data_IF_879996619783
#
_entry.id   IF_879996619783
#
_cell.length_a   1.000
_cell.length_b   1.000
_cell.length_c   1.000
_cell.angle_alpha   90.00
_cell.angle_beta   90.00
_cell.angle_gamma   90.00
#
_symmetry.space_group_name_H-M   'P 1'
#
loop_
_entity.id
_entity.type
_entity.pdbx_description
1 polymer ?
#
# COMPACT_ATOMS: atom_id res chain seq x y z
N UNK A 1 -1.17 -15.05 50.76
CA UNK A 1 -2.06 -14.59 49.23
C UNK A 1 -3.22 -14.42 49.63
N UNK A 2 -3.98 -13.28 49.04
CA UNK A 2 -5.40 -12.81 49.13
C UNK A 2 -6.03 -13.44 47.72
N UNK A 3 -7.06 -14.10 47.68
CA UNK A 3 -7.78 -14.81 46.94
C UNK A 3 -7.85 -14.16 45.47
N UNK A 4 -8.00 -12.96 45.37
CA UNK A 4 -7.54 -11.70 44.34
C UNK A 4 -6.27 -11.97 43.70
N UNK A 5 -5.09 -12.12 44.65
CA UNK A 5 -3.85 -12.26 44.01
C UNK A 5 -3.64 -13.61 43.01
N UNK A 6 -4.12 -14.90 44.07
CA UNK A 6 -4.35 -16.08 43.34
C UNK A 6 -5.05 -15.84 41.89
N UNK A 7 -6.45 -15.49 41.56
CA UNK A 7 -6.86 -15.20 40.30
C UNK A 7 -6.17 -14.37 39.24
N UNK A 8 -5.42 -13.36 40.02
CA UNK A 8 -4.06 -12.00 39.04
C UNK A 8 -3.35 -13.09 38.69
N UNK A 9 -2.74 -14.08 39.55
CA UNK A 9 -1.74 -14.72 38.67
C UNK A 9 -2.42 -15.81 37.68
N UNK A 10 -3.32 -16.82 37.64
CA UNK A 10 -3.66 -17.74 36.84
C UNK A 10 -4.04 -17.12 35.90
N UNK A 11 -4.31 -15.60 36.14
CA UNK A 11 -5.01 -14.98 34.93
C UNK A 11 -4.13 -15.03 33.97
N UNK A 12 -2.86 -13.99 34.62
CA UNK A 12 -1.63 -13.28 33.97
C UNK A 12 -0.93 -14.95 33.28
N UNK A 13 -0.90 -15.97 33.67
CA UNK A 13 -0.25 -17.55 33.19
C UNK A 13 -1.04 -17.79 32.28
N UNK A 14 -2.59 -17.73 31.93
CA UNK A 14 -3.35 -18.11 30.51
C UNK A 14 -3.58 -16.92 30.04
N UNK A 15 -3.78 -15.67 30.15
CA UNK A 15 -4.04 -14.91 29.11
C UNK A 15 -2.79 -14.43 28.49
N UNK A 16 -1.87 -13.97 29.27
CA UNK A 16 -0.25 -13.35 28.59
C UNK A 16 0.57 -14.42 28.68
N UNK A 17 0.47 -14.73 29.23
CA UNK A 17 1.62 -16.35 29.04
C UNK A 17 1.42 -17.41 28.15
N UNK A 18 0.04 -17.98 27.96
CA UNK A 18 -0.61 -18.74 27.37
C UNK A 18 -0.23 -20.21 27.14
N UNK A 19 -0.12 -20.16 28.71
CA UNK A 19 0.22 -21.53 29.38
C UNK A 19 -1.25 -22.25 29.92
N UNK A 20 -1.62 -23.55 29.36
CA UNK A 20 -2.69 -24.15 29.22
C UNK A 20 -3.43 -24.17 30.55
N UNK A 21 -4.29 -23.74 30.94
CA UNK A 21 -4.56 -23.57 32.62
C UNK A 21 -5.18 -24.60 33.44
N UNK A 22 -4.70 -26.13 32.93
CA UNK A 22 -4.51 -27.51 34.02
C UNK A 22 -3.18 -27.15 34.41
N UNK A 23 -2.09 -26.82 33.41
CA UNK A 23 -1.01 -27.01 33.89
C UNK A 23 -0.58 -25.57 34.87
N UNK A 24 -1.45 -24.64 34.31
CA UNK A 24 -0.81 -23.48 35.26
C UNK A 24 -1.68 -23.97 36.70
N UNK A 25 -2.52 -24.16 37.02
CA UNK A 25 -3.24 -24.73 38.19
C UNK A 25 -2.52 -25.70 39.10
N UNK A 26 -1.79 -26.64 38.12
CA UNK A 26 -1.18 -27.33 39.16
C UNK A 26 0.10 -26.97 39.40
N UNK A 27 1.18 -25.82 39.25
CA UNK A 27 2.24 -25.52 39.16
C UNK A 27 2.26 -24.13 39.78
N UNK A 28 0.80 -23.23 40.13
CA UNK A 28 0.83 -22.42 41.06
C UNK A 28 1.25 -22.35 42.56
N UNK A 29 0.96 -23.62 43.13
CA UNK A 29 1.32 -24.03 44.51
C UNK A 29 2.77 -23.77 44.61
N UNK A 30 3.57 -24.19 43.49
CA UNK A 30 4.98 -24.49 43.54
C UNK A 30 5.64 -22.89 43.27
N UNK A 31 5.04 -22.15 42.15
CA UNK A 31 5.43 -21.08 42.24
C UNK A 31 5.20 -20.42 43.90
N UNK A 32 4.17 -20.34 44.19
CA UNK A 32 4.02 -19.97 45.64
C UNK A 32 4.97 -20.41 46.66
N UNK A 33 5.48 -21.53 46.39
CA UNK A 33 6.89 -22.05 47.22
C UNK A 33 7.97 -21.26 46.79
N UNK A 34 7.78 -20.88 45.90
CA UNK A 34 9.57 -20.21 45.35
C UNK A 34 9.18 -18.94 45.68
N UNK A 35 8.32 -18.07 45.95
CA UNK A 35 8.01 -16.35 45.99
C UNK A 35 7.93 -16.00 45.05
N UNK A 36 7.49 -16.37 43.88
CA UNK A 36 7.64 -16.13 42.66
C UNK A 36 5.43 -15.77 42.42
N UNK A 37 5.07 -15.31 42.98
CA UNK A 37 3.71 -15.03 42.83
C UNK A 37 3.36 -13.94 42.51
N UNK A 38 4.11 -13.24 41.93
CA UNK A 38 3.76 -11.74 40.65
C UNK A 38 4.59 -12.02 39.65
N UNK A 39 3.79 -10.88 38.80
CA UNK A 39 4.02 -10.99 37.07
C UNK A 39 5.44 -9.77 37.23
N UNK A 40 5.85 -9.17 38.63
CA UNK A 40 6.97 -8.36 38.74
C UNK A 40 7.80 -8.99 39.26
N UNK A 41 8.09 -10.16 40.10
CA UNK A 41 8.74 -11.23 40.71
C UNK A 41 9.16 -11.98 39.51
N UNK A 42 7.88 -12.55 38.92
CA UNK A 42 8.70 -12.95 37.19
C UNK A 42 9.24 -12.45 36.71
N UNK A 43 9.16 -11.38 36.25
CA UNK A 43 9.89 -10.49 35.29
C UNK A 43 11.32 -10.29 35.51
N UNK A 44 11.92 -10.44 37.04
CA UNK A 44 12.87 -10.11 37.56
C UNK A 44 13.41 -11.71 37.70
N UNK A 45 13.19 -12.90 37.40
CA UNK A 45 13.18 -14.11 38.00
C UNK A 45 14.72 -14.51 36.91
N UNK A 46 15.51 -15.22 37.19
CA UNK A 46 16.16 -16.00 36.12
C UNK A 46 16.00 -17.26 35.94
N UNK A 47 15.61 -17.67 34.46
CA UNK A 47 15.67 -18.76 33.70
C UNK A 47 15.93 -20.14 34.25
N UNK A 48 17.22 -20.12 35.47
CA UNK A 48 17.33 -21.30 36.24
C UNK A 48 16.16 -21.43 37.56
N UNK A 49 15.64 -20.69 37.73
CA UNK A 49 14.73 -20.63 39.19
C UNK A 49 13.67 -21.13 38.46
N UNK A 50 13.02 -21.02 37.06
CA UNK A 50 12.02 -21.56 37.00
C UNK A 50 11.61 -22.69 36.01
N UNK A 51 12.81 -23.19 35.46
CA UNK A 51 13.39 -24.68 35.04
C UNK A 51 12.87 -26.15 36.26
N UNK A 52 12.94 -25.55 37.59
CA UNK A 52 12.90 -26.72 38.38
C UNK A 52 11.12 -26.80 38.67
N UNK A 53 10.59 -25.65 38.23
CA UNK A 53 9.10 -25.76 38.51
C UNK A 53 8.10 -25.94 36.85
N UNK A 54 9.00 -25.32 35.85
CA UNK A 54 8.64 -25.68 34.55
C UNK A 54 9.47 -26.39 33.20
N UNK A 55 9.36 -27.72 33.50
CA UNK A 55 10.20 -28.60 32.54
C UNK A 55 10.78 -28.16 31.46
N UNK A 56 9.63 -27.28 30.45
CA UNK A 56 9.90 -26.84 29.31
C UNK A 56 10.56 -25.52 29.46
N UNK A 57 11.99 -25.32 28.46
CA UNK A 57 12.74 -24.46 28.70
C UNK A 57 11.75 -23.00 27.65
N UNK A 58 11.05 -23.40 26.79
CA UNK A 58 10.52 -22.95 25.71
C UNK A 58 9.49 -22.03 26.49
N UNK A 59 9.02 -22.57 27.59
CA UNK A 59 7.54 -21.82 28.19
C UNK A 59 8.01 -21.18 29.59
N UNK A 60 9.06 -21.44 30.05
CA UNK A 60 10.03 -20.60 30.97
C UNK A 60 10.14 -19.70 30.31
N UNK A 61 11.28 -18.86 28.83
CA UNK A 61 11.35 -18.10 27.96
C UNK A 61 9.85 -17.14 28.08
N UNK A 62 8.56 -17.96 27.66
CA UNK A 62 7.67 -17.07 27.34
C UNK A 62 6.89 -16.53 28.45
N UNK A 63 7.11 -17.45 29.72
CA UNK A 63 6.46 -16.71 30.96
C UNK A 63 7.63 -15.25 31.48
N UNK A 64 8.41 -15.19 31.33
CA UNK A 64 9.67 -14.06 31.32
C UNK A 64 9.49 -13.23 30.73
N UNK A 65 8.93 -13.46 29.30
CA UNK A 65 8.61 -12.81 28.38
C UNK A 65 7.40 -11.63 28.30
N UNK A 66 6.22 -12.21 29.13
CA UNK A 66 5.19 -11.93 28.98
C UNK A 66 5.13 -11.35 30.33
N UNK A 67 5.83 -11.65 31.38
CA UNK A 67 6.16 -10.84 32.64
C UNK A 67 6.54 -9.50 32.16
N UNK A 68 7.86 -9.43 31.45
CA UNK A 68 8.59 -8.28 31.48
C UNK A 68 7.47 -7.33 30.72
N UNK A 69 6.49 -8.16 29.54
CA UNK A 69 5.56 -7.06 29.21
C UNK A 69 4.40 -6.26 30.20
N UNK A 70 3.85 -7.50 30.69
CA UNK A 70 3.15 -6.77 31.92
C UNK A 70 3.78 -6.01 33.02
N UNK A 71 4.82 -6.14 33.08
CA UNK A 71 5.55 -4.93 34.06
C UNK A 71 5.74 -3.61 33.59
N UNK A 72 6.38 -3.93 32.45
CA UNK A 72 6.84 -2.41 31.88
C UNK A 72 5.50 -1.83 31.86
N UNK A 73 4.04 -2.34 31.64
CA UNK A 73 2.48 -1.85 31.78
C UNK A 73 2.07 -1.33 32.81
N UNK A 74 2.70 -1.85 33.70
CA UNK A 74 2.28 -1.45 35.50
C UNK A 74 2.96 -0.22 35.83
N UNK A 75 4.46 0.10 35.22
CA UNK A 75 5.57 1.00 35.69
C UNK A 75 5.21 2.47 35.54
N UNK A 76 4.56 2.19 34.16
CA UNK A 76 3.55 3.88 33.54
C UNK A 76 2.32 4.01 34.45
N UNK A 77 2.44 4.78 35.74
CA UNK A 77 1.14 5.48 36.14
C UNK A 77 -0.10 5.55 35.63
N UNK A 78 -1.57 5.81 36.03
CA UNK A 78 -2.45 5.95 35.63
C UNK A 78 -2.51 7.56 35.65
N UNK A 79 -2.06 7.82 34.44
CA UNK A 79 -2.50 9.18 33.97
C UNK A 79 -3.14 9.40 32.52
N UNK A 80 -4.14 10.19 32.43
CA UNK A 80 -5.22 10.24 31.49
C UNK A 80 -4.07 10.93 30.10
N UNK A 81 -3.14 10.25 29.97
CA UNK A 81 -2.74 11.09 28.56
C UNK A 81 -3.11 9.66 27.26
N UNK A 82 -3.08 10.30 26.13
CA UNK A 82 -3.67 9.93 25.02
C UNK A 82 -2.37 8.74 24.18
N UNK A 83 -2.35 7.43 24.39
CA UNK A 83 -2.33 6.94 23.83
C UNK A 83 -1.58 7.28 22.65
N UNK A 84 -0.18 7.46 22.16
CA UNK A 84 0.10 7.83 20.75
C UNK A 84 -0.41 6.82 20.01
N UNK A 85 -1.85 8.10 19.24
CA UNK A 85 -1.96 6.95 17.87
C UNK A 85 -1.13 5.99 17.05
N UNK A 86 -0.84 4.48 17.06
CA UNK A 86 -0.64 4.38 15.84
C UNK A 86 -1.07 4.49 14.89
N UNK A 87 -0.10 5.18 14.30
CA UNK A 87 -0.73 5.87 12.71
C UNK A 87 -1.48 4.42 12.05
N UNK A 88 -2.92 4.96 12.13
CA UNK A 88 -4.32 4.21 11.61
C UNK A 88 -3.91 3.45 10.33
N UNK A 89 -3.90 2.58 10.51
CA UNK A 89 -4.33 2.39 8.86
C UNK A 89 -4.91 2.47 7.80
N UNK A 90 -4.86 3.29 6.93
CA UNK A 90 -5.45 4.23 5.90
C UNK A 90 -6.22 2.95 5.21
N UNK A 91 -6.97 2.35 5.87
CA UNK A 91 -7.57 1.62 5.47
C UNK A 91 -9.05 2.22 4.82
N UNK A 92 -9.57 2.16 3.19
CA UNK A 92 -10.72 2.72 2.88
C UNK A 92 -12.15 2.40 4.02
N UNK A 93 -11.98 0.79 4.95
CA UNK A 93 -13.17 0.92 6.11
C UNK A 93 -12.22 1.45 7.28
N UNK A 94 -11.60 2.71 7.24
CA UNK A 94 -11.51 3.06 9.00
C UNK A 94 -13.31 3.30 9.46
N UNK A 95 -13.62 3.21 10.54
CA UNK A 95 -14.97 2.80 11.25
C UNK A 95 -15.41 4.40 11.13
N UNK A 96 -15.23 5.73 10.61
CA UNK A 96 -15.87 6.53 9.70
C UNK A 96 -15.63 6.54 8.59
N UNK A 97 -16.86 7.20 7.63
CA UNK A 97 -16.72 7.35 6.34
C UNK A 97 -16.05 8.65 6.00
N UNK A 98 -15.08 8.85 5.17
CA UNK A 98 -14.38 9.68 4.79
C UNK A 98 -15.38 10.25 4.14
N UNK A 99 -15.86 11.97 4.10
CA UNK A 99 -16.12 12.42 2.40
C UNK A 99 -15.35 11.99 0.97
N UNK A 100 -15.79 11.45 0.28
CA UNK A 100 -15.19 11.53 -0.76
C UNK A 100 -14.21 12.61 -1.36
N UNK A 101 -14.71 13.89 -1.14
CA UNK A 101 -13.49 15.13 -1.31
C UNK A 101 -12.19 14.63 0.07
N UNK A 102 -12.43 14.80 0.94
CA UNK A 102 -11.94 14.10 2.05
C UNK A 102 -10.49 12.76 1.68
N UNK A 103 -11.25 12.05 0.91
CA UNK A 103 -10.58 11.33 0.81
C UNK A 103 -9.99 11.27 -0.90
N UNK A 104 -10.20 12.37 -1.65
CA UNK A 104 -9.47 11.86 -2.75
C UNK A 104 -8.18 13.48 -2.28
N UNK A 105 -8.17 14.09 -1.52
CA UNK A 105 -7.11 15.19 -0.87
C UNK A 105 -5.98 14.16 -0.07
N UNK A 106 -6.84 13.05 0.32
CA UNK A 106 -5.62 11.99 1.17
C UNK A 106 -5.14 11.80 0.51
N UNK A 107 -5.49 11.45 -1.36
CA UNK A 107 -4.57 10.57 -2.12
C UNK A 107 -3.85 11.83 -2.70
N UNK A 108 -3.71 12.64 -2.95
CA UNK A 108 -2.50 13.89 -3.62
C UNK A 108 -1.23 13.22 -3.69
N UNK A 109 -0.73 13.01 -4.65
CA UNK A 109 0.37 12.80 -4.80
C UNK A 109 1.51 14.11 -4.64
N UNK A 110 2.83 14.21 -4.42
CA UNK A 110 4.08 15.00 -3.81
C UNK A 110 4.23 15.33 -5.30
N UNK A 111 4.41 16.57 -5.28
CA UNK A 111 4.99 17.50 -6.36
C UNK A 111 6.24 18.21 -6.53
N UNK A 112 6.58 18.37 -7.51
CA UNK A 112 7.97 19.23 -7.78
C UNK A 112 8.38 20.55 -8.33
N UNK A 113 8.37 21.55 -7.81
CA UNK A 113 8.70 23.10 -8.64
C UNK A 113 9.80 22.53 -8.88
N UNK A 114 11.13 21.95 -8.97
CA UNK A 114 11.98 22.41 -9.96
C UNK A 114 12.20 22.67 -11.43
N UNK A 115 12.70 23.49 -11.65
CA UNK A 115 13.31 23.88 -13.26
C UNK A 115 13.69 22.34 -13.77
N UNK A 116 13.23 22.34 -15.48
CA UNK A 116 13.84 21.57 -16.33
C UNK A 116 15.32 21.02 -16.18
N UNK A 117 16.07 22.22 -16.20
CA UNK A 117 17.29 21.55 -16.38
C UNK A 117 17.96 20.97 -14.74
N UNK A 118 17.07 21.16 -13.71
CA UNK A 118 17.62 20.54 -12.35
C UNK A 118 16.66 19.15 -12.42
N UNK A 119 15.77 18.72 -12.78
CA UNK A 119 15.28 17.94 -13.28
C UNK A 119 15.99 16.82 -13.66
N UNK A 120 16.71 17.65 -14.89
CA UNK A 120 17.38 16.54 -16.20
C UNK A 120 18.53 15.84 -15.24
N UNK A 121 19.28 16.74 -14.34
CA UNK A 121 20.58 16.15 -13.64
C UNK A 121 20.24 15.04 -12.42
N UNK A 122 18.95 14.75 -11.92
CA UNK A 122 18.31 13.78 -11.23
C UNK A 122 18.22 12.43 -11.38
N UNK A 123 19.03 11.94 -10.82
CA UNK A 123 19.27 10.15 -10.86
C UNK A 123 18.53 9.76 -10.01
N UNK A 124 17.10 8.59 -9.81
CA UNK A 124 16.65 8.20 -9.31
C UNK A 124 16.77 6.50 -9.34
N UNK A 125 16.79 5.77 -8.40
CA UNK A 125 17.41 4.47 -7.80
C UNK A 125 15.90 3.74 -7.54
N UNK A 126 15.21 2.72 -8.66
CA UNK A 126 14.01 1.95 -8.35
C UNK A 126 13.79 1.33 -9.45
N UNK A 127 12.86 -0.04 -8.98
CA UNK A 127 12.23 -1.13 -9.19
C UNK A 127 11.08 -0.77 -10.85
N UNK A 128 11.39 -1.57 -11.91
CA UNK A 128 10.30 -1.77 -12.96
C UNK A 128 8.87 -1.31 -12.69
N UNK A 129 8.61 -1.48 -11.47
CA UNK A 129 7.08 -2.04 -11.49
C UNK A 129 6.33 -0.38 -10.98
N UNK A 130 6.99 0.01 -9.90
CA UNK A 130 6.48 1.52 -9.14
C UNK A 130 6.58 2.29 -10.49
N UNK A 131 7.47 2.37 -11.62
CA UNK A 131 7.72 3.47 -12.46
C UNK A 131 6.61 2.93 -13.63
N UNK A 132 6.14 1.69 -13.88
CA UNK A 132 4.97 1.42 -14.35
C UNK A 132 3.73 2.34 -14.33
N UNK A 133 3.71 2.40 -12.72
CA UNK A 133 2.46 2.32 -11.72
C UNK A 133 2.49 4.24 -12.48
N UNK A 134 3.76 4.47 -11.94
CA UNK A 134 3.62 5.88 -12.01
C UNK A 134 3.52 6.81 -13.60
N UNK A 135 4.04 6.30 -14.43
CA UNK A 135 3.80 6.18 -16.06
C UNK A 135 1.81 6.29 -16.41
N UNK A 136 1.31 4.98 -15.17
CA UNK A 136 -0.11 4.94 -15.78
C UNK A 136 -1.07 5.80 -14.81
N UNK A 137 -0.74 6.05 -13.88
CA UNK A 137 -1.62 7.50 -13.27
C UNK A 137 -1.29 8.84 -13.89
N UNK A 138 -0.32 8.82 -14.85
CA UNK A 138 0.21 10.07 -15.94
C UNK A 138 -0.82 10.03 -16.94
N UNK A 139 -0.72 8.80 -17.22
CA UNK A 139 -1.53 8.69 -18.66
C UNK A 139 -2.86 8.76 -18.32
N UNK A 140 -3.62 8.06 -17.18
CA UNK A 140 -4.74 8.27 -16.60
C UNK A 140 -5.38 10.26 -16.60
N UNK A 141 -4.66 10.69 -15.95
CA UNK A 141 -4.82 11.82 -15.93
C UNK A 141 -4.99 12.55 -17.47
N UNK A 142 -4.28 12.35 -18.70
CA UNK A 142 -4.78 12.95 -19.96
C UNK A 142 -5.81 11.49 -20.81
N UNK A 143 -5.93 10.91 -20.39
CA UNK A 143 -6.86 9.62 -20.72
C UNK A 143 -8.07 9.39 -20.27
N UNK A 144 -8.07 9.70 -19.12
CA UNK A 144 -9.66 9.92 -18.40
C UNK A 144 -9.40 10.87 -17.43
N UNK A 145 -9.73 12.18 -17.69
CA UNK A 145 -9.53 13.39 -16.91
C UNK A 145 -10.90 13.15 -16.08
N UNK A 146 -12.04 12.54 -16.43
CA UNK A 146 -12.84 13.05 -15.61
C UNK A 146 -13.14 11.77 -14.22
N UNK A 147 -11.90 10.48 -14.34
CA UNK A 147 -12.10 9.77 -13.35
C UNK A 147 -11.01 10.77 -12.30
N UNK A 148 -11.57 10.78 -11.07
CA UNK A 148 -10.78 11.24 -9.98
C UNK A 148 -9.59 10.29 -9.77
N UNK A 149 -8.39 11.07 -8.92
CA UNK A 149 -7.41 10.22 -8.52
C UNK A 149 -7.53 9.15 -7.95
N UNK A 150 -8.55 8.66 -6.69
CA UNK A 150 -8.48 7.52 -6.58
C UNK A 150 -9.18 6.27 -7.80
N UNK A 151 -9.63 6.76 -8.66
CA UNK A 151 -9.74 5.82 -9.92
C UNK A 151 -8.89 5.57 -10.56
N UNK A 152 -7.82 6.29 -10.65
CA UNK A 152 -6.71 6.49 -11.50
C UNK A 152 -5.83 5.29 -10.79
N UNK A 153 -5.57 5.80 -9.63
CA UNK A 153 -4.59 4.92 -8.49
C UNK A 153 -4.99 3.24 -8.50
N UNK A 154 -6.69 3.29 -8.49
CA UNK A 154 -6.80 1.91 -8.97
C UNK A 154 -6.51 1.09 -9.75
N UNK A 155 -6.98 2.00 -10.97
CA UNK A 155 -6.35 1.50 -12.33
C UNK A 155 -5.36 0.72 -12.75
N UNK A 156 -4.23 1.93 -12.28
CA UNK A 156 -2.97 2.16 -12.83
C UNK A 156 -2.14 0.63 -11.96
N UNK A 157 -2.53 0.45 -10.49
CA UNK A 157 -2.32 -0.76 -10.04
C UNK A 157 -3.17 -2.12 -10.22
N UNK A 158 -3.70 -2.25 -10.80
CA UNK A 158 -4.62 -3.40 -11.59
C UNK A 158 -3.88 -3.95 -12.29
N UNK A 159 -3.39 -2.75 -13.44
CA UNK A 159 -2.58 -3.17 -14.59
C UNK A 159 -1.43 -3.65 -14.47
N UNK A 160 -0.60 -2.85 -13.41
CA UNK A 160 0.56 -3.80 -12.86
C UNK A 160 0.54 -4.70 -11.97
N UNK A 161 -0.53 -5.43 -11.94
CA UNK A 161 -0.96 -6.19 -11.04
C UNK A 161 -0.97 -7.43 -13.04
N UNK A 162 -1.72 -7.38 -13.09
CA UNK A 162 -2.07 -8.25 -14.50
C UNK A 162 -0.66 -8.44 -15.04
N UNK A 163 0.18 -7.23 -15.03
CA UNK A 163 1.39 -7.03 -16.24
C UNK A 163 2.31 -8.09 -15.46
N UNK A 164 2.40 -7.87 -13.97
CA UNK A 164 3.48 -8.35 -12.65
C UNK A 164 3.52 -9.94 -13.19
N UNK A 165 2.01 -10.12 -12.98
CA UNK A 165 1.75 -11.98 -12.69
C UNK A 165 1.46 -12.65 -14.05
N UNK A 166 1.45 -12.01 -15.48
CA UNK A 166 1.51 -12.35 -16.73
C UNK A 166 3.35 -12.46 -16.76
N UNK A 167 4.07 -11.79 -16.06
CA UNK A 167 5.64 -12.00 -16.16
C UNK A 167 5.99 -13.05 -15.26
N UNK A 168 5.48 -13.30 -14.12
CA UNK A 168 5.52 -14.05 -13.18
C UNK A 168 5.62 -15.32 -13.62
N UNK A 169 4.69 -16.07 -14.43
CA UNK A 169 4.11 -16.94 -14.81
C UNK A 169 5.51 -16.85 -16.24
N UNK A 170 5.46 -16.10 -17.11
CA UNK A 170 5.91 -15.95 -18.15
C UNK A 170 7.62 -16.99 -17.36
N UNK A 171 8.19 -16.71 -16.65
CA UNK A 171 9.46 -17.05 -15.65
C UNK A 171 9.21 -17.69 -14.93
N UNK A 172 7.96 -18.65 -14.97
CA UNK A 172 7.77 -19.80 -14.03
C UNK A 172 8.18 -20.05 -12.45
N UNK A 173 7.33 -18.32 -12.16
CA UNK A 173 7.81 -18.26 -10.73
C UNK A 173 6.56 -18.52 -9.96
N UNK A 174 5.45 -18.24 -11.05
CA UNK A 174 3.59 -18.29 -10.76
C UNK A 174 3.32 -19.70 -11.82
N UNK A 175 2.45 -20.39 -10.87
CA UNK A 175 1.96 -21.23 -11.75
C UNK A 175 0.25 -21.13 -12.07
N UNK A 176 -0.34 -21.50 -13.04
CA UNK A 176 -1.48 -21.68 -12.78
C UNK A 176 -2.41 -20.49 -13.77
N UNK A 177 -3.86 -21.01 -14.00
CA UNK A 177 -4.69 -20.07 -14.68
C UNK A 177 -4.87 -18.97 -13.89
N UNK A 178 -4.97 -17.60 -14.33
CA UNK A 178 -5.74 -16.54 -13.97
C UNK A 178 -6.82 -16.64 -13.17
N UNK A 179 -7.26 -15.62 -12.67
CA UNK A 179 -8.71 -15.72 -11.98
C UNK A 179 -9.57 -15.03 -12.84
N UNK A 180 -8.98 -14.41 -13.98
CA UNK A 180 -9.80 -14.03 -15.81
C UNK A 180 -10.25 -15.41 -16.56
N UNK A 181 -8.84 -15.87 -16.35
CA UNK A 181 -8.85 -17.44 -17.32
C UNK A 181 -9.96 -18.56 -16.95
N UNK A 182 -10.22 -18.32 -15.59
CA UNK A 182 -10.97 -19.34 -14.86
C UNK A 182 -12.36 -18.18 -14.90
N UNK A 183 -12.39 -17.39 -14.96
CA UNK A 183 -14.04 -17.07 -15.33
C UNK A 183 -14.28 -15.92 -14.03
N UNK A 184 -13.52 -15.36 -13.44
CA UNK A 184 -13.54 -14.38 -12.33
C UNK A 184 -14.04 -13.09 -13.17
N UNK A 185 -15.16 -12.21 -12.27
CA UNK A 185 -15.69 -11.39 -13.04
C UNK A 185 -16.35 -11.19 -14.54
N UNK A 186 -16.78 -12.15 -14.83
CA UNK A 186 -17.20 -12.08 -16.10
C UNK A 186 -18.83 -11.34 -16.12
N UNK A 187 -18.96 -10.94 -16.89
CA UNK A 187 -20.27 -9.94 -17.03
C UNK A 187 -20.33 -8.65 -15.98
N UNK A 188 -18.92 -8.18 -15.47
CA UNK A 188 -18.19 -6.84 -15.14
C UNK A 188 -17.79 -6.16 -15.61
N UNK A 189 -18.31 -4.74 -15.84
CA UNK A 189 -17.69 -3.81 -16.53
C UNK A 189 -16.24 -3.78 -16.99
N UNK A 190 -15.79 -3.47 -18.25
CA UNK A 190 -14.38 -3.40 -18.87
C UNK A 190 -14.31 -2.29 -18.90
N UNK A 191 -13.02 -1.52 -18.42
CA UNK A 191 -12.39 -1.22 -18.99
C UNK A 191 -10.61 -0.90 -19.58
N UNK A 192 -10.53 -0.48 -20.88
CA UNK A 192 -8.65 -0.55 -21.23
C UNK A 192 -8.02 0.78 -21.52
N UNK A 193 -6.98 -0.05 -20.66
CA UNK A 193 -5.61 1.37 -19.90
C UNK A 193 -4.61 0.55 -20.11
N UNK A 194 -3.39 0.72 -21.19
CA UNK A 194 -2.24 1.06 -21.75
C UNK A 194 -2.62 -0.56 -22.69
N UNK A 195 -3.45 -0.39 -23.42
CA UNK A 195 -3.65 -2.08 -24.12
C UNK A 195 -4.16 -2.97 -23.65
N UNK A 196 -4.79 -3.14 -22.23
CA UNK A 196 -5.26 -4.16 -21.30
C UNK A 196 -6.78 -3.84 -21.21
N UNK A 197 -7.20 -4.82 -20.49
CA UNK A 197 -8.77 -4.92 -20.76
C UNK A 197 -8.52 -5.00 -18.66
N UNK A 198 -9.85 -4.22 -18.29
CA UNK A 198 -9.35 -4.02 -16.54
C UNK A 198 -10.97 -4.14 -15.89
N UNK A 199 -11.51 -5.48 -15.44
CA UNK A 199 -12.80 -5.30 -14.61
C UNK A 199 -12.92 -4.43 -13.88
N UNK A 200 -14.16 -3.62 -13.73
CA UNK A 200 -14.72 -2.90 -13.11
C UNK A 200 -15.80 -2.63 -12.29
N UNK A 201 -15.26 -1.87 -10.99
CA UNK A 201 -17.05 -1.42 -10.35
C UNK A 201 -17.31 -0.31 -10.92
N UNK A 202 -18.42 0.34 -11.17
CA UNK A 202 -19.25 1.77 -10.93
C UNK A 202 -19.24 2.10 -9.99
N UNK A 203 -18.92 3.39 -9.32
CA UNK A 203 -19.09 4.04 -8.43
C UNK A 203 -20.16 4.99 -8.65
N UNK A 204 -21.25 4.70 -8.95
CA UNK A 204 -22.95 5.85 -9.32
C UNK A 204 -22.86 7.31 -7.96
N UNK A 205 -22.85 8.56 -8.24
CA UNK A 205 -23.22 9.04 -7.05
C UNK A 205 -22.02 9.43 -6.18
N UNK A 206 -20.82 9.31 -6.70
CA UNK A 206 -19.53 9.80 -6.37
C UNK A 206 -19.15 11.12 -6.87
N UNK A 207 -19.60 12.44 -6.27
CA UNK A 207 -19.16 13.72 -6.02
C UNK A 207 -18.14 13.91 -5.37
N UNK A 208 -16.95 14.28 -6.15
CA UNK A 208 -15.64 14.92 -5.41
C UNK A 208 -15.19 16.22 -6.16
N UNK A 209 -15.68 16.30 -7.00
CA UNK A 209 -15.55 17.68 -7.35
C UNK A 209 -15.94 18.94 -6.55
N UNK A 210 -15.19 19.52 -5.71
CA UNK A 210 -16.32 21.01 -4.95
C UNK A 210 -16.31 21.72 -6.61
N UNK A 211 -17.46 22.35 -6.44
CA UNK A 211 -17.78 23.25 -7.41
C UNK A 211 -16.81 24.53 -6.96
N UNK A 212 -15.81 24.71 -7.85
CA UNK A 212 -14.91 25.88 -8.37
C UNK A 212 -15.93 26.76 -9.21
N UNK A 213 -16.39 27.42 -8.39
CA UNK A 213 -17.23 28.92 -9.18
C UNK A 213 -16.47 29.39 -9.66
N UNK A 214 -15.96 29.20 -10.56
CA UNK A 214 -15.25 30.75 -11.37
C UNK A 214 -16.64 31.01 -11.97
N UNK A 215 -17.00 32.06 -11.74
CA UNK A 215 -18.20 32.61 -12.65
C UNK A 215 -17.08 33.52 -13.40
N UNK A 216 -16.76 32.61 -14.59
CA UNK A 216 -16.88 33.27 -15.98
C UNK A 216 -17.11 32.73 -17.13
N UNK A 217 -18.11 32.06 -17.53
CA UNK A 217 -18.19 31.99 -18.98
C UNK A 217 -19.78 31.49 -18.98
N UNK A 218 -20.56 32.02 -19.22
CA UNK A 218 -21.85 31.62 -19.72
C UNK A 218 -22.22 31.68 -20.80
N UNK A 219 -21.86 30.84 -21.99
CA UNK A 219 -22.48 30.10 -23.11
C UNK A 219 -21.86 29.19 -23.51
N UNK A 220 -21.95 28.29 -22.84
CA UNK A 220 -22.65 26.93 -23.88
C UNK A 220 -23.77 25.59 -23.33
N UNK A 221 -24.86 25.75 -23.00
CA UNK A 221 -25.83 24.77 -22.93
C UNK A 221 -25.91 24.14 -23.90
N UNK A 222 -25.04 22.81 -24.18
CA UNK A 222 -25.80 21.78 -24.84
C UNK A 222 -24.39 20.92 -25.06
N UNK A 223 -24.72 19.54 -23.91
CA UNK A 223 -24.53 18.02 -24.43
C UNK A 223 -25.07 17.49 -23.17
N UNK A 224 -26.23 16.30 -23.21
CA UNK A 224 -26.46 15.70 -22.34
C UNK A 224 -25.53 14.74 -21.67
N UNK A 225 -24.45 14.93 -21.89
CA UNK A 225 -22.97 13.98 -21.04
C UNK A 225 -23.63 13.50 -20.36
N UNK A 226 -24.16 11.85 -20.24
CA UNK A 226 -23.66 10.90 -18.74
C UNK A 226 -22.84 10.67 -17.91
N UNK A 227 -23.17 11.15 -17.26
CA UNK A 227 -21.92 11.35 -15.77
C UNK A 227 -21.28 10.34 -15.75
N UNK A 228 -20.39 10.19 -16.24
CA UNK A 228 -19.78 8.96 -16.27
C UNK A 228 -18.95 8.72 -14.62
N UNK A 229 -19.50 7.50 -14.22
CA UNK A 229 -18.98 7.15 -12.69
C UNK A 229 -17.82 6.86 -12.58
N UNK A 230 -17.71 7.17 -11.33
CA UNK A 230 -16.32 7.02 -10.74
C UNK A 230 -15.51 5.32 -10.68
N UNK A 231 -14.53 4.81 -11.18
CA UNK A 231 -13.87 3.68 -11.29
C UNK A 231 -13.48 3.47 -10.06
N UNK A 232 -13.39 1.75 -9.44
CA UNK A 232 -12.55 0.74 -9.19
C UNK A 232 -12.12 -0.37 -10.15
N UNK A 233 -10.80 -0.86 -10.31
CA UNK A 233 -10.52 -1.87 -10.74
C UNK A 233 -10.29 -3.28 -9.84
N UNK A 234 -11.29 -4.13 -9.77
CA UNK A 234 -11.39 -5.37 -9.30
C UNK A 234 -10.02 -5.91 -9.06
N UNK A 235 -9.70 -6.77 -8.13
CA UNK A 235 -8.84 -7.54 -7.50
C UNK A 235 -9.13 -8.41 -7.71
N UNK A 236 -9.74 -9.33 -8.87
CA UNK A 236 -9.64 -11.08 -9.33
C UNK A 236 -8.81 -11.56 -8.69
N UNK A 237 -7.76 -11.24 -8.40
CA UNK A 237 -6.82 -12.79 -7.27
C UNK A 237 -7.18 -12.45 -5.73
N UNK A 238 -7.70 -11.58 -5.36
CA UNK A 238 -7.51 -11.61 -3.82
C UNK A 238 -9.41 -11.97 -4.04
N UNK A 239 -10.25 -11.77 -5.04
CA UNK A 239 -11.40 -12.73 -5.28
C UNK A 239 -11.52 -13.98 -5.30
N UNK A 240 -10.30 -14.75 -6.17
CA UNK A 240 -10.41 -16.24 -6.18
C UNK A 240 -9.94 -16.79 -4.75
N UNK A 241 -8.89 -16.00 -4.14
CA UNK A 241 -8.32 -16.19 -2.64
C UNK A 241 -9.32 -16.41 -1.63
N UNK A 242 -10.18 -15.45 -1.37
CA UNK A 242 -11.14 -15.66 -0.74
C UNK A 242 -12.09 -16.62 -0.65
N UNK A 243 -12.26 -17.46 -1.51
CA UNK A 243 -13.52 -18.34 -2.15
C UNK A 243 -15.01 -17.77 -1.80
N UNK A 244 -15.00 -16.62 -2.58
CA UNK A 244 -16.17 -16.39 -3.37
C UNK A 244 -16.38 -16.73 -4.40
N UNK A 245 -17.87 -16.17 -4.86
CA UNK A 245 -18.52 -16.45 -6.22
C UNK A 245 -17.10 -16.33 -6.90
N UNK A 246 -17.21 -17.14 -8.58
CA UNK A 246 -16.56 -16.61 -9.86
C UNK A 246 -17.40 -15.39 -9.90
N UNK A 247 -18.56 -15.02 -10.10
CA UNK A 247 -19.56 -13.55 -10.40
C UNK A 247 -19.72 -13.16 -8.96
N UNK A 248 -18.95 -12.00 -8.70
CA UNK A 248 -19.37 -10.90 -7.77
C UNK A 248 -21.22 -10.79 -8.13
N UNK A 249 -21.90 -10.32 -7.18
CA UNK A 249 -23.23 -9.90 -7.37
C UNK A 249 -23.47 -8.78 -7.93
N UNK A 250 -24.18 -8.50 -8.84
CA UNK A 250 -24.25 -7.11 -9.14
C UNK A 250 -24.79 -6.34 -7.81
N UNK A 251 -24.26 -6.00 -7.14
CA UNK A 251 -24.37 -5.20 -5.88
C UNK A 251 -25.07 -3.72 -6.24
N UNK A 252 -26.34 -3.52 -5.75
CA UNK A 252 -27.01 -2.12 -5.90
C UNK A 252 -26.16 -1.18 -5.54
N UNK A 253 -26.68 0.15 -5.82
CA UNK A 253 -25.60 1.50 -5.87
C UNK A 253 -25.12 1.62 -4.18
N UNK A 254 -24.13 1.80 -3.32
CA UNK A 254 -24.11 2.90 -2.82
C UNK A 254 -23.51 1.65 -1.13
N UNK A 255 -23.39 0.72 -1.25
CA UNK A 255 -22.52 -0.22 -0.47
C UNK A 255 -21.70 -0.69 -0.79
N UNK A 256 -20.73 -0.40 0.33
CA UNK A 256 -19.11 -1.98 -0.40
C UNK A 256 -19.53 -2.82 -0.28
N UNK A 257 -19.55 -3.70 -1.61
CA UNK A 257 -19.47 -4.83 -1.23
C UNK A 257 -18.26 -5.80 -1.16
N UNK A 258 -18.18 -6.86 -0.63
CA UNK A 258 -17.29 -7.65 0.10
C UNK A 258 -16.32 -7.80 -1.33
N UNK A 259 -16.48 -7.25 -2.59
CA UNK A 259 -15.46 -7.88 -3.82
C UNK A 259 -14.13 -6.95 -3.23
N UNK A 260 -13.25 -7.86 -3.46
CA UNK A 260 -11.92 -6.84 -3.29
C UNK A 260 -11.67 -6.31 -4.37
N UNK A 261 -10.84 -5.00 -4.27
CA UNK A 261 -10.85 -3.96 -5.81
C UNK A 261 -9.52 -3.76 -5.02
N UNK A 262 -8.70 -3.20 -6.00
CA UNK A 262 -6.95 -2.59 -5.77
C UNK A 262 -7.19 -1.35 -5.43
N UNK A 263 -6.89 -1.04 -4.73
CA UNK A 263 -6.86 -0.18 -3.36
C UNK A 263 -6.32 1.37 -3.32
N UNK A 264 -6.21 2.31 -3.79
CA UNK A 264 -5.77 3.62 -4.05
C UNK A 264 -4.92 4.13 -3.10
N UNK A 265 -4.95 3.13 -1.99
CA UNK A 265 -4.29 4.03 -0.42
C UNK A 265 -2.59 2.30 -1.13
N UNK A 266 -3.49 1.65 -1.13
CA UNK A 266 -2.08 1.21 -1.20
C UNK A 266 -1.29 1.33 -2.69
N UNK A 267 -1.63 1.77 -3.70
CA UNK A 267 -0.93 2.15 -4.84
C UNK A 267 -0.38 3.25 -4.34
N UNK A 268 -0.62 4.22 -3.90
CA UNK A 268 -0.18 5.87 -3.23
C UNK A 268 1.02 5.04 -2.27
N UNK A 269 0.52 4.30 -1.37
CA UNK A 269 1.99 3.99 -0.38
C UNK A 269 3.22 2.88 -1.43
N UNK A 270 3.09 2.29 -2.19
CA UNK A 270 3.90 1.76 -3.22
C UNK A 270 4.74 3.06 -3.92
N UNK A 271 3.84 3.63 -4.62
CA UNK A 271 4.58 5.08 -5.18
C UNK A 271 5.30 5.46 -4.07
N UNK A 272 5.22 5.98 -2.80
CA UNK A 272 5.62 6.73 -2.06
C UNK A 272 6.84 6.13 -1.38
N UNK A 273 7.06 4.89 -1.93
CA UNK A 273 7.94 4.01 -0.93
C UNK A 273 9.20 3.52 -2.23
N UNK A 274 8.91 3.74 -3.39
CA UNK A 274 9.31 3.06 -4.48
C UNK A 274 10.83 4.03 -4.51
N UNK A 275 10.95 4.99 -5.04
CA UNK A 275 11.92 5.89 -5.66
C UNK A 275 13.42 6.72 -4.31
N UNK A 276 14.57 5.54 -4.64
CA UNK A 276 15.58 5.78 -3.92
C UNK A 276 16.39 6.85 -4.29
N UNK A 277 17.76 7.52 -3.98
CA UNK A 277 18.55 7.95 -4.53
C UNK A 277 19.36 6.61 -4.36
N UNK A 278 20.44 6.55 -5.78
CA UNK A 278 21.61 6.21 -5.78
C UNK A 278 22.47 5.85 -5.20
N UNK A 279 22.94 4.76 -4.71
CA UNK A 279 24.06 4.63 -3.29
C UNK A 279 25.60 5.23 -4.21
N UNK A 280 26.19 6.01 -3.03
CA UNK A 280 27.44 6.29 -3.22
C UNK A 280 28.13 5.57 -2.87
N UNK A 281 28.49 4.53 -3.74
CA UNK A 281 30.02 3.50 -3.62
C UNK A 281 31.19 4.18 -3.07
N UNK A 282 31.74 4.21 -1.95
CA UNK A 282 32.47 4.73 -0.99
C UNK A 282 32.25 5.60 0.06
N UNK A 283 31.29 6.14 0.20
CA UNK A 283 30.52 7.06 1.72
C UNK A 283 30.08 6.13 2.49
N UNK A 284 30.36 6.23 3.78
CA UNK A 284 29.90 5.40 4.96
C UNK A 284 29.01 6.51 5.33
N UNK A 285 27.87 6.22 4.77
CA UNK A 285 26.68 7.81 4.90
C UNK A 285 26.08 7.25 6.31
N UNK A 286 25.67 8.77 6.83
CA UNK A 286 25.50 8.05 8.59
C UNK A 286 23.60 7.89 8.04
N UNK A 287 24.06 6.40 9.03
CA UNK A 287 22.32 6.16 8.95
C UNK A 287 21.31 7.32 9.11
N UNK A 288 20.59 7.41 7.94
CA UNK A 288 19.71 8.54 7.81
C UNK A 288 18.61 7.97 9.01
N UNK A 289 17.26 8.80 9.63
CA UNK A 289 16.49 8.39 10.11
C UNK A 289 14.93 8.01 9.40
N UNK A 290 14.61 7.00 9.35
CA UNK A 290 13.28 6.95 8.94
C UNK A 290 12.27 8.03 8.21
N UNK A 291 12.29 8.50 8.80
CA UNK A 291 11.68 9.97 8.68
C UNK A 291 12.27 10.98 7.67
N UNK A 292 13.39 10.85 7.55
CA UNK A 292 14.34 11.36 6.67
C UNK A 292 14.36 10.74 5.28
N UNK A 293 14.38 9.47 4.89
CA UNK A 293 14.37 8.76 4.47
C UNK A 293 13.24 8.70 2.90
N UNK A 294 11.69 8.48 4.24
CA UNK A 294 10.69 8.94 3.60
C UNK A 294 9.90 10.23 2.83
N UNK A 295 10.86 11.07 3.57
CA UNK A 295 10.78 12.31 3.03
C UNK A 295 11.77 12.60 1.93
N UNK A 296 12.51 12.04 1.74
CA UNK A 296 13.61 11.81 0.80
C UNK A 296 12.92 11.21 -0.85
N UNK A 297 11.80 10.12 -0.22
CA UNK A 297 11.48 9.32 -1.08
C UNK A 297 10.20 9.73 -1.96
N UNK A 298 9.75 10.85 -1.47
CA UNK A 298 8.90 11.97 -1.66
C UNK A 298 8.75 12.56 -2.30
N UNK A 299 10.05 13.30 -2.20
CA UNK A 299 10.48 14.42 -3.03
C UNK A 299 11.02 13.88 -4.16
N UNK A 300 11.60 12.79 -4.25
CA UNK A 300 11.67 12.04 -5.46
C UNK A 300 10.85 11.22 -6.08
N UNK A 301 9.90 10.75 -5.58
CA UNK A 301 8.41 10.72 -6.53
C UNK A 301 8.09 11.99 -6.73
N UNK A 302 8.06 13.02 -6.42
CA UNK A 302 7.61 14.70 -6.52
C UNK A 302 8.57 14.79 -8.10
N UNK A 303 9.52 14.90 -8.33
CA UNK A 303 10.34 15.39 -9.38
C UNK A 303 10.40 14.05 -10.42
N UNK A 304 9.77 13.04 -10.48
CA UNK A 304 9.50 11.65 -11.15
C UNK A 304 8.28 12.09 -12.22
N UNK A 305 7.11 12.51 -11.39
CA UNK A 305 5.74 12.89 -11.72
C UNK A 305 6.01 14.25 -12.39
N UNK A 306 6.52 15.18 -11.82
CA UNK A 306 6.75 16.59 -12.75
C UNK A 306 7.34 16.17 -13.79
N UNK A 307 8.52 15.23 -14.39
CA UNK A 307 8.93 15.01 -15.45
C UNK A 307 7.90 14.30 -16.48
N UNK A 308 7.28 13.51 -15.66
CA UNK A 308 6.32 12.78 -16.99
C UNK A 308 5.23 14.13 -17.09
N UNK A 309 4.88 14.73 -16.33
CA UNK A 309 3.61 15.51 -16.63
C UNK A 309 4.06 16.63 -17.94
N UNK A 310 5.73 16.83 -17.56
CA UNK A 310 6.17 17.75 -18.76
C UNK A 310 6.10 16.63 -19.89
N UNK A 311 6.34 15.14 -20.29
CA UNK A 311 6.65 14.97 -20.88
C UNK A 311 5.22 14.52 -21.44
N UNK A 312 3.91 14.11 -20.77
CA UNK A 312 2.65 14.13 -21.38
C UNK A 312 1.86 15.26 -22.07
N UNK A 313 2.07 16.49 -21.12
CA UNK A 313 1.52 17.36 -21.54
C UNK A 313 2.02 18.03 -23.07
N UNK A 314 3.54 17.91 -23.17
CA UNK A 314 4.44 18.10 -24.63
C UNK A 314 3.69 17.09 -25.60
N UNK A 315 2.89 16.03 -25.48
CA UNK A 315 2.34 14.92 -26.49
C UNK A 315 1.34 15.42 -26.27
N UNK A 316 0.42 15.36 -25.47
CA UNK A 316 -1.37 15.77 -25.48
C UNK A 316 -1.75 16.74 -26.21
N UNK A 317 -1.07 18.04 -26.75
CA UNK A 317 -1.08 19.05 -27.53
C UNK A 317 -0.87 18.34 -29.08
N UNK A 318 -0.52 16.94 -29.17
CA UNK A 318 -0.05 16.82 -30.97
C UNK A 318 -0.82 14.98 -30.73
N UNK A 319 -1.03 14.56 -30.02
CA UNK A 319 -1.86 13.00 -29.79
C UNK A 319 -3.20 13.11 -29.19
N UNK A 320 -4.22 12.55 -29.78
CA UNK A 320 -5.09 11.91 -29.47
C UNK A 320 -5.24 11.35 -27.91
N UNK A 321 -5.97 11.19 -26.75
CA UNK A 321 -5.60 10.49 -25.60
C UNK A 321 -5.65 8.39 -26.17
N UNK A 322 -6.25 7.88 -27.12
CA UNK A 322 -5.96 7.02 -27.57
C UNK A 322 -4.62 6.42 -28.16
N UNK A 323 -4.02 7.30 -28.82
CA UNK A 323 -2.33 7.38 -28.72
C UNK A 323 -1.81 7.42 -28.14
N UNK A 324 -2.04 8.49 -27.40
CA UNK A 324 -1.12 8.54 -25.89
C UNK A 324 -0.96 7.06 -25.13
N UNK A 325 -2.18 6.37 -25.24
CA UNK A 325 -2.48 4.88 -24.35
C UNK A 325 -1.24 4.08 -24.89
N UNK A 326 -1.75 4.14 -26.55
CA UNK A 326 -0.42 3.44 -27.16
C UNK A 326 0.96 3.72 -27.39
N UNK A 327 0.90 4.34 -27.33
CA UNK A 327 2.81 5.26 -27.03
C UNK A 327 3.26 4.90 -25.38
N UNK A 328 2.50 4.99 -24.47
CA UNK A 328 2.85 5.14 -23.49
C UNK A 328 4.01 3.51 -23.02
N UNK A 329 3.85 2.64 -23.34
CA UNK A 329 4.16 1.35 -23.35
C UNK A 329 6.16 1.72 -23.64
N UNK A 330 5.84 2.22 -25.04
CA UNK A 330 7.10 2.32 -25.53
C UNK A 330 8.26 3.43 -24.99
N UNK A 331 7.77 4.36 -24.40
CA UNK A 331 8.27 5.46 -23.89
C UNK A 331 8.56 4.59 -22.21
N UNK A 332 7.90 4.05 -21.57
CA UNK A 332 8.51 2.96 -20.50
C UNK A 332 9.71 2.30 -20.89
N UNK A 333 9.18 1.50 -21.67
CA UNK A 333 10.80 0.50 -22.14
C UNK A 333 11.76 1.36 -22.31
N UNK A 334 11.65 2.30 -23.07
CA UNK A 334 13.24 2.99 -23.34
C UNK A 334 13.64 3.93 -22.22
N UNK A 335 13.17 3.94 -21.17
CA UNK A 335 13.33 4.69 -19.95
C UNK A 335 13.57 3.74 -18.47
N UNK A 336 13.05 2.54 -18.71
CA UNK A 336 12.97 1.43 -17.57
C UNK A 336 14.38 1.13 -17.17
N UNK A 337 14.45 1.25 -15.48
CA UNK A 337 15.36 0.26 -15.13
C UNK A 337 16.26 -0.47 -15.74
N UNK A 338 17.69 -0.80 -16.21
CA UNK A 338 18.32 -1.99 -16.54
C UNK A 338 18.66 -3.06 -15.47
N UNK A 339 17.99 -4.46 -15.93
CA UNK A 339 17.72 -5.16 -14.74
C UNK A 339 18.23 -6.64 -15.21
N UNK A 340 18.92 -7.69 -14.73
CA UNK A 340 19.30 -8.95 -15.39
C UNK A 340 18.10 -9.36 -15.87
N UNK A 341 18.29 -10.27 -16.69
CA UNK A 341 17.52 -11.14 -17.09
C UNK A 341 17.06 -12.20 -16.25
N UNK A 342 15.48 -12.95 -16.92
CA UNK A 342 15.07 -13.86 -16.47
C UNK A 342 14.34 -13.40 -15.17
N UNK A 343 14.46 -14.79 -13.64
CA UNK A 343 14.17 -14.70 -12.38
C UNK A 343 15.23 -13.88 -11.31
N UNK A 344 16.50 -13.46 -12.01
CA UNK A 344 17.40 -13.19 -11.08
C UNK A 344 17.50 -11.36 -10.91
N UNK A 345 17.10 -10.75 -12.55
CA UNK A 345 16.23 -9.17 -12.47
C UNK A 345 14.52 -8.93 -11.85
N UNK A 346 14.16 -10.08 -11.53
CA UNK A 346 13.20 -10.23 -10.72
C UNK A 346 12.56 -9.48 -9.23
N UNK A 347 12.10 -8.28 -9.45
CA UNK A 347 11.81 -7.26 -8.42
C UNK A 347 13.72 -6.44 -8.05
N UNK A 348 14.32 -6.40 -8.90
CA UNK A 348 15.60 -5.65 -9.46
C UNK A 348 15.70 -4.36 -9.76
N UNK A 349 16.03 -3.56 -8.63
CA UNK A 349 16.45 -2.26 -8.82
C UNK A 349 17.44 -1.63 -9.65
N UNK A 350 17.55 -0.50 -10.63
CA UNK A 350 18.49 0.33 -10.73
C UNK A 350 18.36 1.67 -11.26
N UNK A 351 19.52 2.30 -11.58
CA UNK A 351 19.37 3.87 -12.16
C UNK A 351 18.25 4.21 -13.17
N UNK A 352 17.94 5.08 -12.64
CA UNK A 352 16.68 5.96 -13.64
C UNK A 352 16.77 7.54 -13.75
N UNK A 353 17.70 7.32 -14.84
CA UNK A 353 17.68 9.18 -15.51
C UNK A 353 16.43 10.04 -15.66
N UNK A 354 16.10 10.86 -15.04
CA UNK A 354 14.94 11.84 -15.48
C UNK A 354 15.64 12.28 -16.69
N UNK A 355 16.55 13.02 -17.13
CA UNK A 355 17.11 13.28 -18.50
C UNK A 355 16.01 12.40 -19.66
N UNK A 356 16.44 10.97 -19.85
CA UNK A 356 16.24 10.05 -20.78
C UNK A 356 14.47 10.41 -20.99
N UNK A 357 13.79 10.79 -19.46
CA UNK A 357 12.44 10.75 -19.82
C UNK A 357 12.15 11.94 -20.52
N UNK A 358 12.55 13.38 -20.12
CA UNK A 358 12.85 14.27 -20.50
C UNK A 358 13.04 14.80 -22.33
N UNK A 359 13.67 13.74 -22.81
CA UNK A 359 14.15 13.40 -23.79
C UNK A 359 13.21 12.95 -25.01
N UNK A 360 12.66 12.72 -24.25
CA UNK A 360 10.94 11.43 -25.22
C UNK A 360 10.01 12.25 -25.33
N UNK A 361 10.09 13.54 -25.22
CA UNK A 361 9.19 14.74 -25.32
C UNK A 361 9.42 15.11 -26.99
N UNK A 362 8.29 15.39 -27.92
CA UNK A 362 8.18 15.86 -29.21
C UNK A 362 9.69 16.86 -29.69
N UNK A 363 10.20 16.41 -30.43
CA UNK A 363 11.42 17.74 -30.86
C UNK A 363 10.72 18.62 -31.44
N UNK A 364 10.75 19.95 -30.73
CA UNK A 364 10.62 21.41 -31.00
C UNK A 364 10.82 21.85 -32.31
#
# INVERSE_FOLDING_TARGET
MSASDLQALLRFLFQDAKVPLASAMGKVKDLQKANLDSPEKLAKAKADQLKPIFEDDKVTKQIIAAAKRVSKKRAAGDDGAPTPKKKKNESLFSDEPLSPAQLEESLKLPYSDLDEEDLSKTVLFTNRAPLVLAFLVILLKHTMPEQPLSSRLSLAQAYVSITSRSRAVYLGIENGKSAEEEGFGEGQPVVNVGGKEIKVLRRWGYEWKQESTTQNEEQQADDGGEEKPALWALDLEALKKSGNEKQPAATAVGVHSNIPIYTPQSARSYLLKAFDNPQNDGTSSKKQSAAAKAAQKEQNLGKLLHSLDLLYDAWAKQLSPDELDGRTWNWYVKVRPSVEDGVAGWGGKNELRLADILELRPKT
#
